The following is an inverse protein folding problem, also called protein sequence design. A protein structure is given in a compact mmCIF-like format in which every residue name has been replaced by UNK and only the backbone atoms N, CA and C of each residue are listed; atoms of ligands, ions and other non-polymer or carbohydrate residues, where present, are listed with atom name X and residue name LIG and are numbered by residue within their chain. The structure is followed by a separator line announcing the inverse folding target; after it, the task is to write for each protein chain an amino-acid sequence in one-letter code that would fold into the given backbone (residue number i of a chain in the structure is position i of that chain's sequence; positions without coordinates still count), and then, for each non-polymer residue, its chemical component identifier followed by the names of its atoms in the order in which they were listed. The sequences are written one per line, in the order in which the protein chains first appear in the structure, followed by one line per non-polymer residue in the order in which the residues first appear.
data_IF_864035038872
#
_entry.id   IF_864035038872
#
_cell.length_a   1.000
_cell.length_b   1.000
_cell.length_c   1.000
_cell.angle_alpha   90.00
_cell.angle_beta   90.00
_cell.angle_gamma   90.00
#
_symmetry.space_group_name_H-M   'P 1'
#
loop_
_entity.id
_entity.type
_entity.pdbx_description
1 polymer ?
#
# COMPACT_ATOMS: atom_id res chain seq x y z
N UNK A 1 -29.88 14.18 -30.60
CA UNK A 1 -30.70 13.00 -29.92
C UNK A 1 -29.98 12.52 -28.87
N UNK A 2 -29.81 12.91 -28.01
CA UNK A 2 -29.06 12.34 -26.68
C UNK A 2 -30.26 10.94 -25.84
N UNK A 3 -30.19 10.03 -25.87
CA UNK A 3 -31.04 8.99 -25.37
C UNK A 3 -30.66 9.31 -23.50
N UNK A 4 -31.75 9.61 -22.62
CA UNK A 4 -31.66 9.79 -21.64
C UNK A 4 -31.69 8.68 -20.88
N UNK A 5 -31.11 7.97 -19.98
CA UNK A 5 -31.86 6.95 -18.83
C UNK A 5 -30.50 5.71 -18.66
N UNK A 6 -29.26 6.14 -19.10
CA UNK A 6 -28.66 4.59 -18.29
C UNK A 6 -28.77 5.31 -16.96
N UNK A 7 -28.09 4.09 -16.04
CA UNK A 7 -28.72 4.48 -14.70
C UNK A 7 -26.84 4.70 -14.23
N UNK A 8 -26.51 6.24 -14.11
CA UNK A 8 -25.30 6.92 -13.54
C UNK A 8 -24.43 6.21 -12.65
N UNK A 9 -24.47 5.27 -12.17
CA UNK A 9 -24.28 3.88 -11.22
C UNK A 9 -23.24 2.92 -11.77
N UNK A 10 -21.95 3.36 -12.42
CA UNK A 10 -21.43 2.14 -12.27
C UNK A 10 -21.27 1.85 -10.84
N UNK A 11 -21.71 0.39 -9.89
CA UNK A 11 -21.94 -0.26 -9.17
C UNK A 11 -20.81 0.12 -8.06
N UNK A 12 -20.81 1.77 -7.44
CA UNK A 12 -19.87 1.65 -6.45
C UNK A 12 -20.56 0.80 -5.24
N UNK A 13 -19.39 -0.19 -4.78
CA UNK A 13 -20.07 -0.80 -3.51
C UNK A 13 -20.40 0.07 -2.41
N UNK A 14 -21.40 -0.15 -1.78
CA UNK A 14 -21.57 0.64 -0.53
C UNK A 14 -20.52 0.24 0.89
N UNK A 15 -19.69 1.50 0.56
CA UNK A 15 -18.49 1.49 1.34
C UNK A 15 -18.94 1.54 2.48
N UNK A 16 -19.54 0.81 3.07
CA UNK A 16 -20.03 0.96 4.87
C UNK A 16 -18.77 1.99 5.56
N UNK A 17 -18.88 2.75 6.13
CA UNK A 17 -18.28 4.26 6.61
C UNK A 17 -17.49 3.69 8.16
N UNK A 18 -17.19 2.84 8.64
CA UNK A 18 -16.80 2.05 9.83
C UNK A 18 -15.28 1.65 8.83
N UNK A 19 -15.43 1.29 7.95
CA UNK A 19 -13.55 0.59 7.20
C UNK A 19 -12.58 2.02 6.86
N UNK A 20 -12.19 2.29 8.03
CA UNK A 20 -10.95 3.44 7.39
C UNK A 20 -9.35 2.30 7.39
N UNK A 21 -8.54 3.40 6.91
CA UNK A 21 -7.46 2.73 5.89
C UNK A 21 -6.49 3.61 6.79
N UNK A 22 -5.41 3.20 8.46
CA UNK A 22 -4.44 3.44 8.79
C UNK A 22 -3.17 3.74 7.54
N UNK A 23 -2.36 4.95 7.55
CA UNK A 23 -1.27 5.40 6.66
C UNK A 23 -0.15 5.72 8.06
N UNK A 24 0.82 4.61 7.66
CA UNK A 24 2.15 4.41 8.78
C UNK A 24 3.20 4.39 8.10
N UNK A 25 4.15 5.95 8.24
CA UNK A 25 5.65 5.20 7.18
C UNK A 25 6.50 5.12 8.47
N UNK A 26 7.12 4.06 8.19
CA UNK A 26 8.46 4.13 9.06
C UNK A 26 9.71 4.88 8.30
N UNK A 27 10.19 5.84 9.20
CA UNK A 27 11.17 7.00 8.61
C UNK A 27 12.31 6.60 9.72
N UNK A 28 13.63 6.74 9.59
CA UNK A 28 14.65 6.82 10.89
C UNK A 28 15.09 8.28 11.39
N UNK A 29 14.27 7.88 13.06
CA UNK A 29 14.54 9.10 13.85
C UNK A 29 16.01 9.62 13.86
N UNK A 30 17.21 8.61 13.60
CA UNK A 30 18.94 8.70 13.60
C UNK A 30 18.93 9.23 12.32
N UNK A 31 17.90 9.16 11.19
CA UNK A 31 18.66 9.99 9.78
C UNK A 31 17.71 10.39 8.87
N UNK A 32 17.67 11.79 9.34
CA UNK A 32 16.82 12.81 8.50
C UNK A 32 16.54 12.58 7.12
N UNK A 33 16.75 11.32 6.43
CA UNK A 33 16.62 11.00 5.22
C UNK A 33 15.06 11.17 4.35
N UNK A 34 14.05 11.42 5.20
CA UNK A 34 12.92 11.51 4.81
C UNK A 34 12.67 12.72 5.68
N UNK A 35 11.72 13.45 5.15
CA UNK A 35 11.26 15.05 5.30
C UNK A 35 9.76 15.36 5.37
N UNK A 36 8.93 15.36 5.83
CA UNK A 36 7.49 15.77 5.34
C UNK A 36 7.46 16.86 4.18
N UNK A 37 6.47 16.48 3.39
CA UNK A 37 6.49 17.08 1.68
C UNK A 37 6.19 18.62 1.97
N UNK A 38 5.15 18.60 3.21
CA UNK A 38 4.91 20.48 3.18
C UNK A 38 6.31 20.88 4.11
N UNK A 39 6.89 20.18 4.22
CA UNK A 39 7.98 21.26 5.04
C UNK A 39 8.58 21.79 4.15
N UNK A 40 8.98 23.32 4.75
CA UNK A 40 9.83 24.44 4.13
C UNK A 40 11.28 23.94 3.69
N UNK A 41 12.03 23.41 4.67
CA UNK A 41 13.33 22.78 4.67
C UNK A 41 13.37 21.21 4.12
N UNK A 42 14.43 21.07 3.44
CA UNK A 42 15.48 20.26 3.55
C UNK A 42 16.51 19.66 3.56
N UNK A 43 17.00 18.93 4.43
CA UNK A 43 18.30 19.41 5.00
C UNK A 43 19.34 18.55 3.89
N UNK A 44 20.52 18.86 3.86
CA UNK A 44 21.62 18.14 2.37
C UNK A 44 21.31 16.57 2.99
N UNK A 45 21.28 15.48 2.28
CA UNK A 45 20.84 14.28 2.61
C UNK A 45 19.73 13.66 2.45
N UNK A 46 18.59 14.67 2.78
CA UNK A 46 16.92 14.19 2.94
C UNK A 46 16.58 14.33 1.78
N UNK A 47 15.58 13.86 2.07
CA UNK A 47 14.42 13.47 0.34
C UNK A 47 13.18 13.89 1.08
N UNK A 48 12.05 14.37 0.50
CA UNK A 48 10.66 14.64 1.12
C UNK A 48 9.61 13.36 0.66
N UNK A 49 8.90 13.13 1.70
CA UNK A 49 7.85 12.23 1.45
C UNK A 49 7.16 12.21 0.67
N UNK A 50 7.18 11.17 -0.89
CA UNK A 50 6.63 11.34 -1.73
C UNK A 50 5.51 10.01 -1.95
N UNK A 51 5.67 9.19 -0.99
CA UNK A 51 4.53 7.77 -0.94
C UNK A 51 3.18 8.24 0.23
N UNK A 52 3.54 8.67 0.77
CA UNK A 52 2.31 9.25 1.73
C UNK A 52 1.17 10.28 0.76
N UNK A 53 1.86 11.89 0.34
CA UNK A 53 0.87 12.09 -0.62
C UNK A 53 0.25 11.67 -1.87
N UNK A 54 0.82 10.55 -2.75
CA UNK A 54 0.50 9.40 -3.27
C UNK A 54 -0.30 8.67 -2.99
N UNK A 55 -0.49 7.80 -2.20
CA UNK A 55 -1.38 7.02 -1.49
C UNK A 55 -2.74 7.43 -0.76
N UNK A 56 -2.42 8.88 -0.21
CA UNK A 56 -3.73 9.63 0.16
C UNK A 56 -4.57 10.15 -1.00
N UNK A 57 -3.80 10.53 -1.92
CA UNK A 57 -4.35 11.02 -3.13
C UNK A 57 -5.28 9.79 -3.90
N UNK A 58 -4.31 8.43 -4.01
CA UNK A 58 -5.58 7.34 -4.63
C UNK A 58 -6.44 7.12 -4.25
N UNK A 59 -6.44 6.96 -2.65
CA UNK A 59 -7.44 6.51 -1.62
C UNK A 59 -8.71 7.60 -2.09
N UNK A 60 -8.35 8.94 -2.37
CA UNK A 60 -9.43 9.77 -2.12
C UNK A 60 -9.89 9.70 -3.38
N UNK A 61 -9.40 9.69 -4.64
CA UNK A 61 -9.98 9.42 -5.77
C UNK A 61 -10.96 8.49 -5.81
N UNK A 62 -10.22 7.42 -4.89
CA UNK A 62 -11.63 6.06 -5.08
C UNK A 62 -12.33 6.06 -3.69
N UNK A 63 -12.54 7.23 -3.41
CA UNK A 63 -13.91 7.94 -2.02
C UNK A 63 -13.28 6.64 -0.61
N UNK A 64 -12.77 6.45 -1.31
CA UNK A 64 -12.14 5.37 0.92
C UNK A 64 -11.05 6.61 1.57
N UNK A 65 -11.95 6.49 2.72
CA UNK A 65 -11.29 7.17 4.16
C UNK A 65 -9.97 6.68 4.70
N UNK A 66 -9.40 7.71 4.29
CA UNK A 66 -7.79 7.22 5.36
C UNK A 66 -7.47 8.17 6.38
N UNK A 67 -6.56 7.50 7.80
CA UNK A 67 -6.11 8.36 8.91
C UNK A 67 -4.77 8.14 8.65
N UNK A 68 -4.19 9.85 8.67
CA UNK A 68 -2.97 9.61 8.73
C UNK A 68 -2.14 9.90 9.85
N UNK A 69 -1.24 8.75 10.45
CA UNK A 69 -0.50 8.38 11.79
C UNK A 69 0.88 9.47 11.26
N UNK A 70 1.21 9.75 10.08
CA UNK A 70 3.02 10.34 9.78
C UNK A 70 3.69 9.74 9.58
N UNK A 71 4.90 10.05 9.90
CA UNK A 71 6.11 9.41 9.74
C UNK A 71 6.75 8.98 11.07
N UNK A 72 6.75 7.48 11.90
CA UNK A 72 6.89 6.31 12.33
C UNK A 72 8.38 6.49 12.64
N UNK A 73 9.42 6.91 13.52
CA UNK A 73 10.48 6.51 14.22
C UNK A 73 11.05 4.38 13.14
N UNK A 74 12.29 4.81 12.77
CA UNK A 74 12.84 3.42 12.31
C UNK A 74 13.32 2.80 13.87
N UNK A 75 12.46 2.44 14.76
CA UNK A 75 12.83 1.70 15.94
C UNK A 75 11.13 0.85 15.97
N UNK A 76 12.10 -0.23 16.85
CA UNK A 76 11.07 -1.65 16.62
C UNK A 76 10.06 -1.28 17.43
N UNK A 77 9.99 -0.25 18.94
CA UNK A 77 9.29 0.13 19.92
C UNK A 77 8.18 0.99 19.10
N UNK A 78 8.59 1.90 18.40
CA UNK A 78 7.63 2.83 17.96
C UNK A 78 7.25 2.08 16.72
N UNK A 79 7.82 1.62 15.96
CA UNK A 79 6.95 0.62 14.85
C UNK A 79 5.77 -0.13 15.24
N UNK A 80 6.05 -0.91 16.66
CA UNK A 80 5.07 -1.37 17.44
C UNK A 80 3.70 -0.78 17.81
N UNK A 81 4.08 0.45 18.44
CA UNK A 81 2.93 1.73 18.87
C UNK A 81 2.37 1.85 17.53
N UNK A 82 2.71 1.93 16.82
CA UNK A 82 2.41 2.79 15.76
C UNK A 82 1.53 1.98 14.84
N UNK A 83 1.76 1.04 14.75
CA UNK A 83 0.88 -0.57 14.26
C UNK A 83 -0.20 -0.58 15.03
N UNK A 84 -0.34 -0.95 16.38
CA UNK A 84 -1.24 -1.09 17.24
C UNK A 84 -2.34 -0.07 17.12
N UNK A 85 -1.75 1.74 17.10
CA UNK A 85 -2.57 2.29 16.72
C UNK A 85 -3.55 2.38 15.87
N UNK A 86 -2.64 2.06 14.12
CA UNK A 86 -3.46 1.98 13.17
C UNK A 86 -4.47 0.87 13.41
N UNK A 87 -4.18 -0.74 13.84
CA UNK A 87 -5.11 -1.35 14.01
C UNK A 87 -5.98 -1.40 14.90
N UNK A 88 -5.87 -0.66 15.56
CA UNK A 88 -7.29 -0.20 16.69
C UNK A 88 -8.04 0.73 15.50
N UNK A 89 -7.58 2.00 14.76
CA UNK A 89 -8.15 2.71 14.30
C UNK A 89 -9.01 2.41 13.26
N UNK A 90 -8.36 0.90 12.19
CA UNK A 90 -8.33 0.78 11.14
C UNK A 90 -8.55 -0.83 10.77
N UNK A 91 -9.22 -0.81 9.72
CA UNK A 91 -9.60 -2.48 9.11
C UNK A 91 -7.98 -2.77 8.63
N UNK A 92 -7.01 -1.62 7.54
CA UNK A 92 -6.48 -1.87 6.85
C UNK A 92 -5.38 -1.21 6.91
N UNK A 93 -4.54 -1.19 7.15
CA UNK A 93 -3.08 -0.67 7.64
C UNK A 93 -2.27 -1.07 6.90
N UNK A 94 -1.67 0.36 6.13
CA UNK A 94 -0.71 0.75 5.05
C UNK A 94 0.73 1.27 5.63
N UNK A 95 1.69 0.25 5.63
CA UNK A 95 3.32 1.28 5.56
C UNK A 95 3.97 1.20 4.33
N UNK A 96 4.51 2.07 4.00
CA UNK A 96 5.37 2.15 3.12
C UNK A 96 6.93 2.89 3.78
N UNK A 97 8.27 1.73 2.68
CA UNK A 97 9.46 1.90 3.52
C UNK A 97 9.22 1.04 4.51
N UNK A 98 10.71 1.25 4.74
CA UNK A 98 11.03 0.26 6.59
C UNK A 98 11.14 -1.29 5.86
N UNK A 99 10.39 -1.51 4.39
CA UNK A 99 10.26 -2.88 4.18
C UNK A 99 11.74 -3.50 3.26
N UNK A 100 13.20 -2.44 3.19
CA UNK A 100 14.38 -2.94 2.81
C UNK A 100 14.37 -3.85 3.16
N UNK A 101 15.80 -4.22 2.15
CA UNK A 101 16.85 -5.61 2.36
C UNK A 101 18.14 -5.25 2.87
N UNK A 102 17.93 -4.74 4.60
CA UNK A 102 18.29 -4.44 5.19
C UNK A 102 18.72 -5.33 6.44
N UNK A 103 19.52 -5.86 7.16
CA UNK A 103 19.24 -7.03 8.18
C UNK A 103 18.84 -7.29 9.34
N UNK A 104 18.01 -5.84 9.34
CA UNK A 104 16.53 -6.21 10.36
C UNK A 104 15.15 -5.94 9.70
N UNK A 105 14.40 -6.37 9.50
CA UNK A 105 13.05 -6.39 9.28
C UNK A 105 12.47 -6.47 9.84
N UNK A 106 12.44 -5.30 11.15
CA UNK A 106 11.71 -4.95 12.06
C UNK A 106 10.00 -4.95 12.05
N UNK A 107 9.69 -4.45 11.03
CA UNK A 107 8.38 -4.56 10.64
C UNK A 107 7.62 -6.66 10.50
N UNK A 108 8.59 -7.34 10.39
CA UNK A 108 8.16 -8.55 10.00
C UNK A 108 8.64 -9.33 10.91
N UNK A 109 9.63 -8.83 12.41
CA UNK A 109 9.66 -9.41 13.64
C UNK A 109 8.33 -8.90 14.47
N UNK A 110 7.76 -7.55 14.56
CA UNK A 110 6.75 -7.00 14.92
C UNK A 110 5.26 -7.03 14.98
N UNK A 111 5.20 -8.10 13.68
CA UNK A 111 3.95 -8.33 12.72
C UNK A 111 4.05 -9.78 13.52
N UNK A 112 5.05 -10.67 13.47
CA UNK A 112 4.87 -12.19 14.02
C UNK A 112 5.01 -12.38 15.35
N UNK A 113 5.67 -11.56 16.04
CA UNK A 113 6.23 -12.19 17.43
C UNK A 113 5.74 -11.26 18.50
N UNK A 114 4.94 -10.06 18.41
CA UNK A 114 4.26 -9.14 18.78
C UNK A 114 2.80 -9.04 18.49
N UNK A 115 2.22 -8.96 17.20
CA UNK A 115 0.73 -9.25 17.46
C UNK A 115 0.35 -10.28 16.42
N UNK A 116 0.91 -11.18 16.78
CA UNK A 116 0.91 -12.51 16.35
C UNK A 116 -0.24 -12.48 14.71
N UNK A 117 0.24 -12.05 13.92
CA UNK A 117 0.09 -11.53 12.67
C UNK A 117 0.51 -12.83 11.50
N UNK A 118 -0.19 -12.92 10.58
CA UNK A 118 0.37 -14.31 10.07
C UNK A 118 1.02 -13.55 8.50
N UNK A 119 1.86 -14.04 8.37
CA UNK A 119 2.71 -13.28 6.90
C UNK A 119 2.81 -14.06 5.58
N UNK A 120 1.48 -14.07 4.96
CA UNK A 120 1.46 -14.51 3.57
C UNK A 120 2.34 -14.84 2.53
N UNK A 121 3.28 -13.31 2.13
CA UNK A 121 4.32 -13.22 1.60
C UNK A 121 4.64 -11.93 1.66
N UNK A 122 6.39 -11.85 1.59
CA UNK A 122 7.46 -11.11 1.94
C UNK A 122 7.96 -10.73 0.89
N UNK A 123 7.36 -11.23 -0.36
CA UNK A 123 8.08 -11.15 -1.86
C UNK A 123 7.42 -11.10 -2.50
N UNK A 124 7.34 -10.26 -3.40
CA UNK A 124 6.44 -10.60 -4.65
C UNK A 124 6.97 -10.55 -5.78
N UNK A 125 7.03 -11.74 -6.73
CA UNK A 125 7.75 -11.79 -8.14
C UNK A 125 6.82 -10.95 -9.00
N UNK A 126 7.40 -8.89 -8.88
CA UNK A 126 6.86 -8.10 -10.33
C UNK A 126 8.11 -7.25 -10.09
N UNK A 127 8.32 -6.78 -11.23
CA UNK A 127 9.10 -5.49 -11.17
C UNK A 127 8.37 -4.35 -11.67
N UNK A 128 8.19 -3.11 -11.17
CA UNK A 128 9.10 -2.82 -9.75
C UNK A 128 7.98 -3.74 -8.48
N UNK A 129 8.81 -3.73 -7.48
CA UNK A 129 7.64 -3.99 -6.46
C UNK A 129 7.75 -5.02 -5.63
N UNK A 130 9.42 -5.71 -5.40
CA UNK A 130 9.64 -6.87 -5.09
C UNK A 130 9.34 -7.33 -3.91
N UNK A 131 10.14 -6.27 -2.74
CA UNK A 131 10.02 -6.04 -1.13
C UNK A 131 8.71 -6.26 -0.63
N UNK A 132 7.47 -6.42 -1.23
CA UNK A 132 5.96 -6.14 -0.82
C UNK A 132 6.21 -7.37 0.08
N UNK A 133 5.73 -7.02 1.45
CA UNK A 133 4.64 -7.30 2.23
C UNK A 133 3.49 -7.40 2.68
N UNK A 134 2.41 -8.70 2.89
CA UNK A 134 1.40 -8.98 3.10
C UNK A 134 1.63 -9.52 4.00
N UNK A 135 0.91 -9.04 5.38
CA UNK A 135 0.00 -10.12 6.70
C UNK A 135 -1.21 -10.16 6.94
N UNK A 136 -1.90 -10.52 7.49
CA UNK A 136 -3.09 -10.64 7.78
C UNK A 136 -3.23 -11.68 9.48
N UNK A 137 -4.26 -10.82 9.84
CA UNK A 137 -4.41 -11.30 11.74
C UNK A 137 -5.99 -10.78 12.15
N UNK A 138 -5.74 -11.25 13.27
CA UNK A 138 -6.96 -10.39 14.22
C UNK A 138 -6.22 -9.92 15.18
N UNK A 139 -6.61 -8.79 15.57
CA UNK A 139 -7.06 -7.62 16.36
C UNK A 139 -8.42 -7.29 17.11
N UNK A 140 -8.24 -7.66 18.34
CA UNK A 140 -9.10 -7.32 19.08
C UNK A 140 -10.71 -7.94 18.71
N UNK A 141 -10.54 -9.75 18.23
CA UNK A 141 -11.99 -10.01 17.61
C UNK A 141 -12.26 -9.82 16.51
N UNK A 142 -11.04 -8.96 15.58
CA UNK A 142 -11.46 -8.61 14.31
C UNK A 142 -10.54 -8.81 13.18
N UNK A 143 -10.99 -9.24 12.11
CA UNK A 143 -9.65 -9.78 11.47
C UNK A 143 -9.48 -7.95 10.09
N UNK A 144 -7.97 -8.36 10.65
CA UNK A 144 -7.42 -6.82 10.19
C UNK A 144 -5.80 -7.71 8.92
N UNK A 145 -6.05 -6.65 7.99
CA UNK A 145 -5.04 -6.82 6.75
C UNK A 145 -3.70 -5.55 7.28
N UNK A 146 -2.64 -6.08 6.90
CA UNK A 146 -1.77 -5.08 6.80
C UNK A 146 -0.70 -5.33 5.66
N UNK A 147 -0.69 -3.93 4.83
CA UNK A 147 0.31 -4.13 3.60
C UNK A 147 1.63 -3.30 3.93
N UNK A 148 2.71 -3.63 3.76
CA UNK A 148 4.16 -3.44 3.53
C UNK A 148 4.85 -3.21 2.46
N UNK A 149 4.85 -1.73 1.78
CA UNK A 149 5.28 -1.24 0.45
C UNK A 149 6.24 -0.77 0.48
N UNK A 150 7.25 -0.80 -0.94
CA UNK A 150 8.80 -0.54 -0.64
C UNK A 150 8.59 0.87 -0.40
N UNK A 151 9.38 1.04 -0.37
CA UNK A 151 9.79 2.76 -0.27
C UNK A 151 10.40 3.47 -1.32
N UNK A 152 10.75 2.84 -2.56
CA UNK A 152 10.90 3.43 -3.77
C UNK A 152 9.51 3.72 -4.47
N UNK A 153 9.07 5.73 -4.77
CA UNK A 153 7.85 5.83 -5.02
C UNK A 153 6.64 5.17 -5.91
N UNK A 154 7.64 4.74 -7.45
CA UNK A 154 7.32 4.35 -8.49
C UNK A 154 6.61 2.47 -7.89
N UNK A 155 7.85 1.87 -7.38
CA UNK A 155 7.25 0.83 -6.60
C UNK A 155 5.91 0.66 -5.45
N UNK A 156 5.90 1.93 -4.66
CA UNK A 156 5.24 1.78 -4.05
C UNK A 156 3.33 1.88 -4.85
N UNK A 157 3.68 3.00 -5.47
CA UNK A 157 2.05 3.51 -6.32
C UNK A 157 1.99 2.35 -7.07
N UNK A 158 2.80 1.34 -7.39
CA UNK A 158 2.15 0.06 -8.76
C UNK A 158 2.02 -0.85 -7.59
N UNK A 159 2.29 -1.45 -6.50
CA UNK A 159 1.82 -2.48 -5.58
C UNK A 159 0.50 -1.89 -4.89
N UNK A 160 0.94 -0.39 -4.59
CA UNK A 160 -0.19 -0.19 -4.30
C UNK A 160 -1.73 -0.32 -5.16
N UNK A 161 -1.44 -0.05 -6.59
CA UNK A 161 -2.90 -0.23 -7.52
C UNK A 161 -2.94 -1.51 -7.68
N UNK A 162 -1.85 -2.62 -7.80
CA UNK A 162 -2.13 -3.85 -8.08
C UNK A 162 -2.63 -4.60 -6.73
N UNK A 163 -2.22 -4.52 -5.42
CA UNK A 163 -2.41 -5.18 -4.44
C UNK A 163 -3.49 -4.37 -3.34
N UNK A 164 -3.00 -3.32 -3.18
CA UNK A 164 -4.02 -2.85 -1.71
C UNK A 164 -5.42 -2.14 -2.61
N UNK A 165 -5.34 -1.36 -3.84
CA UNK A 165 -6.71 -1.16 -4.67
C UNK A 165 -7.70 -2.07 -4.78
N UNK A 166 -7.35 -2.95 -5.60
CA UNK A 166 -8.54 -4.16 -5.79
C UNK A 166 -8.57 -5.12 -4.37
N UNK A 167 -8.01 -5.04 -3.26
CA UNK A 167 -8.29 -5.77 -1.69
C UNK A 167 -9.58 -4.71 -1.05
N UNK A 168 -9.12 -3.35 -1.59
CA UNK A 168 -10.43 -2.46 -0.76
C UNK A 168 -11.54 -2.66 -1.61
N UNK A 169 -11.67 -2.63 -2.67
CA UNK A 169 -12.97 -2.39 -3.83
C UNK A 169 -13.37 -3.89 -3.38
N UNK A 170 -12.77 -5.39 -3.03
CA UNK A 170 -13.30 -6.22 -2.55
C UNK A 170 -13.87 -5.96 -1.67
N UNK A 171 -12.95 -5.84 -0.48
CA UNK A 171 -13.66 -5.22 0.78
C UNK A 171 -14.67 -4.79 0.99
N UNK A 172 -14.54 -3.54 0.25
CA UNK A 172 -15.88 -2.60 -0.37
C UNK A 172 -17.52 -3.40 -0.82
N UNK A 173 -17.38 -4.81 -1.34
CA UNK A 173 -18.03 -5.55 -2.53
C UNK A 173 -18.41 -5.05 -3.51
N UNK A 174 -17.21 -4.34 -4.73
CA UNK A 174 -17.73 -3.74 -5.48
C UNK A 174 -17.44 -5.18 -6.56
N UNK A 175 -18.29 -5.52 -7.42
CA UNK A 175 -17.66 -6.69 -8.01
C UNK A 175 -17.07 -6.76 -9.34
N UNK A 176 -16.53 -5.69 -9.95
CA UNK A 176 -15.42 -5.53 -10.41
C UNK A 176 -14.40 -4.92 -10.10
N UNK A 177 -13.79 -5.54 -9.26
CA UNK A 177 -12.66 -5.13 -8.09
C UNK A 177 -11.00 -4.91 -8.93
N UNK A 178 -10.73 -5.78 -10.38
CA UNK A 178 -9.70 -5.74 -11.02
C UNK A 178 -9.50 -4.79 -11.93
N UNK A 179 -8.15 -4.32 -12.50
CA UNK A 179 -8.12 -3.09 -13.39
C UNK A 179 -8.45 -3.96 -15.07
N UNK A 180 -9.60 -2.92 -15.70
CA UNK A 180 -9.71 -3.36 -16.61
C UNK A 180 -8.54 -4.04 -17.72
N UNK A 181 -8.28 -5.05 -18.49
CA UNK A 181 -6.79 -5.15 -19.12
C UNK A 181 -6.88 -4.92 -20.94
N UNK A 182 -6.70 -4.65 -21.52
CA UNK A 182 -6.67 -4.16 -22.86
C UNK A 182 -5.26 -4.76 -23.83
N UNK A 183 -6.05 -5.62 -24.39
CA UNK A 183 -4.60 -5.83 -25.53
C UNK A 183 -4.38 -4.92 -26.52
N UNK A 184 -2.88 -4.52 -26.81
CA UNK A 184 -2.64 -3.70 -27.49
C UNK A 184 -1.46 -3.57 -28.04
N UNK A 185 -0.73 -3.05 -29.42
CA UNK A 185 0.04 -3.33 -30.22
C UNK A 185 1.01 -2.50 -29.57
N UNK A 186 2.20 -2.73 -29.10
CA UNK A 186 2.90 -1.97 -28.60
C UNK A 186 3.52 -0.83 -30.09
N UNK A 187 3.70 0.26 -30.47
CA UNK A 187 4.07 0.81 -31.44
C UNK A 187 5.91 1.43 -31.38
N UNK A 188 6.60 0.70 -30.76
CA UNK A 188 8.41 1.03 -29.83
C UNK A 188 8.60 -0.25 -29.46
N UNK A 189 9.82 -0.52 -29.45
CA UNK A 189 10.42 -1.85 -28.65
C UNK A 189 10.21 -1.54 -27.26
N UNK A 190 10.10 -2.59 -26.53
CA UNK A 190 10.27 -2.66 -25.39
C UNK A 190 11.32 -3.61 -24.56
N UNK A 191 12.38 -3.42 -23.70
CA UNK A 191 13.31 -4.38 -23.04
C UNK A 191 12.68 -5.05 -22.24
N UNK A 192 12.07 -6.02 -21.48
CA UNK A 192 11.66 -6.66 -20.72
C UNK A 192 12.52 -7.45 -20.28
N UNK A 193 12.75 -7.87 -19.13
CA UNK A 193 13.44 -8.57 -18.32
C UNK A 193 12.75 -9.88 -18.42
N UNK A 194 13.91 -10.64 -18.47
CA UNK A 194 13.46 -12.00 -18.81
C UNK A 194 13.06 -13.00 -17.98
N UNK A 195 13.36 -12.49 -16.42
CA UNK A 195 12.75 -13.08 -15.05
C UNK A 195 12.23 -12.70 -14.03
N UNK A 196 11.38 -11.27 -14.31
CA UNK A 196 10.50 -10.68 -13.78
C UNK A 196 9.16 -10.38 -14.28
N UNK A 197 8.04 -10.46 -13.94
CA UNK A 197 6.85 -9.57 -15.33
C UNK A 197 7.12 -8.64 -14.92
N UNK A 198 7.05 -7.65 -16.08
CA UNK A 198 6.39 -6.21 -15.78
C UNK A 198 4.77 -6.24 -15.53
N UNK A 199 4.01 -6.29 -14.54
CA UNK A 199 3.15 -6.39 -14.84
C UNK A 199 1.80 -7.85 -14.92
N UNK A 200 2.12 -8.63 -14.66
CA UNK A 200 1.31 -9.89 -15.27
C UNK A 200 0.19 -10.17 -14.95
N UNK A 201 -1.16 -9.64 -15.76
CA UNK A 201 -2.41 -9.42 -15.05
C UNK A 201 -2.76 -11.38 -16.66
N UNK A 202 -1.94 -11.87 -16.90
CA UNK A 202 -2.20 -13.03 -17.88
C UNK A 202 -1.68 -14.07 -16.99
N UNK A 203 -2.38 -15.53 -16.70
CA UNK A 203 -2.30 -16.55 -16.33
C UNK A 203 -0.96 -17.11 -17.48
N UNK A 204 -0.15 -17.40 -16.54
CA UNK A 204 1.28 -18.87 -17.79
C UNK A 204 0.36 -19.66 -17.81
N UNK A 205 -0.36 -19.86 -19.36
CA UNK A 205 -0.53 -21.28 -19.54
C UNK A 205 1.07 -22.40 -19.53
#
# INVERSE_FOLDING_TARGET
MIKPGLPTTFAYGKWNNKEKLVFALPGNPVSTWVVDSRSNGCPLGSVRDTNRPQLIALLKENNFKCVDIGILPDEKEKIEEGLKAALTLCDVAVCSGGVSMGEKDYLKDVLQKQLNFTIKFGRVMIKPGLPTTFAYGKWNNKEKLVFALPGNPVSTWVTAQLFLLPTLKKMAGWEHNQHTVISVRASAHFFFCRYRSLFSGGKRI
#
